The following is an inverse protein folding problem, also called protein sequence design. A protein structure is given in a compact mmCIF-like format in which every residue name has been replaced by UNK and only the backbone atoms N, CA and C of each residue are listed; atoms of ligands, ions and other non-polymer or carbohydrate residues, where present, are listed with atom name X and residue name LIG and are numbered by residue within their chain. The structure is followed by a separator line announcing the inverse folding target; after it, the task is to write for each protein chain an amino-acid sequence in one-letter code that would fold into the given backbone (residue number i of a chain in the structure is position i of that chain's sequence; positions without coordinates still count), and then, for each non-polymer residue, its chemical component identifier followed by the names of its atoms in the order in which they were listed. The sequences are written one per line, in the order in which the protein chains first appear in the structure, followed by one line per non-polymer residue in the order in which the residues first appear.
data_IF_038212344353
#
_entry.id   IF_038212344353
#
_cell.length_a   1.000
_cell.length_b   1.000
_cell.length_c   1.000
_cell.angle_alpha   90.00
_cell.angle_beta   90.00
_cell.angle_gamma   90.00
#
_symmetry.space_group_name_H-M   'P 1'
#
loop_
_entity.id
_entity.type
_entity.pdbx_description
1 polymer ?
#
# COMPACT_ATOMS: atom_id res chain seq x y z
N UNK A 1 19.49 -2.40 -20.37
CA UNK A 1 20.16 -1.79 -20.62
C UNK A 1 20.22 -3.07 -22.76
N UNK A 2 19.13 -3.53 -23.02
CA UNK A 2 18.89 -3.76 -24.29
C UNK A 2 17.52 -2.95 -25.27
N UNK A 3 16.50 -2.20 -24.73
CA UNK A 3 15.90 -0.96 -24.83
C UNK A 3 15.50 0.14 -24.07
N UNK A 4 14.71 0.99 -24.69
CA UNK A 4 14.78 2.40 -24.18
C UNK A 4 13.59 1.99 -22.70
N UNK A 5 14.16 2.68 -21.49
CA UNK A 5 13.21 2.50 -20.57
C UNK A 5 11.85 3.76 -20.72
N UNK A 6 12.13 4.58 -21.36
CA UNK A 6 11.34 5.46 -22.14
C UNK A 6 10.00 4.59 -23.05
N UNK A 7 10.46 3.57 -23.43
CA UNK A 7 9.56 3.11 -24.50
C UNK A 7 8.75 2.21 -24.04
N UNK A 8 9.53 1.86 -23.24
CA UNK A 8 8.89 0.63 -21.84
C UNK A 8 7.94 1.18 -21.28
N UNK A 9 8.08 2.79 -20.33
CA UNK A 9 7.06 3.23 -19.86
C UNK A 9 6.33 3.79 -20.65
N UNK A 10 6.46 3.89 -22.18
CA UNK A 10 5.33 4.39 -22.95
C UNK A 10 4.10 2.95 -23.83
N UNK A 11 5.05 2.06 -23.77
CA UNK A 11 4.38 0.82 -23.72
C UNK A 11 3.48 0.26 -22.34
N UNK A 12 3.68 0.13 -21.42
CA UNK A 12 3.06 0.38 -20.00
C UNK A 12 1.46 0.75 -20.01
N UNK A 13 1.32 2.18 -20.90
CA UNK A 13 0.69 3.10 -20.68
C UNK A 13 0.04 2.25 -21.82
N UNK A 14 -0.29 1.62 -22.44
CA UNK A 14 -1.17 0.73 -23.37
C UNK A 14 -1.70 -0.33 -22.73
N UNK A 15 -0.93 -0.78 -21.47
CA UNK A 15 -2.01 -2.13 -20.71
C UNK A 15 -3.32 -1.37 -19.82
N UNK A 16 -3.50 0.09 -19.95
CA UNK A 16 -4.75 0.72 -18.56
C UNK A 16 -5.65 0.14 -19.00
N UNK A 17 -6.13 -0.45 -19.99
CA UNK A 17 -7.52 -1.41 -19.97
C UNK A 17 -7.21 -3.12 -19.93
N UNK A 18 -5.82 -3.48 -19.49
CA UNK A 18 -5.62 -4.86 -19.21
C UNK A 18 -6.46 -5.61 -18.40
N UNK A 19 -7.24 -6.76 -18.73
CA UNK A 19 -7.92 -7.70 -18.04
C UNK A 19 -7.48 -8.66 -17.37
N UNK A 20 -5.87 -9.05 -17.81
CA UNK A 20 -5.54 -10.41 -17.56
C UNK A 20 -4.66 -9.66 -15.95
N UNK A 21 -4.79 -10.05 -14.91
CA UNK A 21 -4.65 -10.01 -13.60
C UNK A 21 -2.75 -10.44 -13.55
N UNK A 22 -2.64 -11.57 -14.29
CA UNK A 22 -1.24 -11.87 -14.08
C UNK A 22 -0.07 -10.93 -14.75
N UNK A 23 -0.84 -10.70 -16.55
CA UNK A 23 -0.11 -8.69 -16.62
C UNK A 23 -0.12 -7.85 -15.42
N UNK A 24 -0.93 -7.53 -14.67
CA UNK A 24 -1.08 -6.82 -13.62
C UNK A 24 -0.20 -6.91 -12.72
N UNK A 25 -0.01 -8.22 -12.51
CA UNK A 25 0.59 -8.78 -10.88
C UNK A 25 2.37 -8.22 -11.71
N UNK A 26 2.75 -8.63 -12.71
CA UNK A 26 4.28 -8.55 -13.72
C UNK A 26 4.63 -6.71 -14.01
N UNK A 27 3.11 -5.85 -14.41
CA UNK A 27 3.71 -4.55 -13.74
C UNK A 27 3.74 -4.35 -12.73
N UNK A 28 2.95 -4.78 -12.02
CA UNK A 28 3.33 -3.88 -10.39
C UNK A 28 4.73 -4.06 -9.71
N UNK A 29 5.13 -5.57 -9.93
CA UNK A 29 6.31 -5.71 -9.84
C UNK A 29 7.93 -4.84 -10.18
N UNK A 30 7.98 -4.12 -11.88
CA UNK A 30 8.71 -3.97 -12.32
C UNK A 30 7.84 -2.07 -11.75
N UNK A 31 6.74 -1.56 -11.55
CA UNK A 31 6.78 -0.72 -11.16
C UNK A 31 7.27 -0.42 -9.22
N UNK A 32 7.67 -1.61 -8.42
CA UNK A 32 7.74 -1.69 -7.78
C UNK A 32 9.43 -1.25 -7.33
N UNK A 33 10.43 -1.93 -8.40
CA UNK A 33 11.42 -2.04 -8.39
C UNK A 33 11.87 -0.91 -9.04
N UNK A 34 10.93 0.22 -10.36
CA UNK A 34 11.40 1.45 -10.35
C UNK A 34 11.50 2.56 -9.68
N UNK A 35 10.04 2.17 -8.48
CA UNK A 35 10.18 2.83 -7.14
C UNK A 35 11.53 3.15 -6.38
N UNK A 36 11.77 1.94 -5.94
CA UNK A 36 13.15 1.86 -5.31
C UNK A 36 14.23 3.08 -5.75
N UNK A 37 14.47 2.86 -6.92
CA UNK A 37 15.88 3.14 -7.58
C UNK A 37 15.23 4.87 -7.87
N UNK A 38 14.24 5.87 -7.82
CA UNK A 38 13.74 6.68 -8.26
C UNK A 38 13.45 7.86 -6.89
N UNK A 39 13.36 6.75 -6.15
CA UNK A 39 12.59 7.53 -4.60
C UNK A 39 13.42 9.34 -4.36
N UNK A 40 14.34 8.77 -4.41
CA UNK A 40 15.22 10.00 -3.88
C UNK A 40 15.42 10.67 -4.90
N UNK A 41 14.83 10.71 -5.58
CA UNK A 41 15.06 11.77 -7.09
C UNK A 41 13.93 12.84 -7.47
N UNK A 42 14.66 14.18 -7.93
CA UNK A 42 13.42 14.94 -8.45
C UNK A 42 12.36 14.49 -9.65
N UNK A 43 12.33 13.31 -10.28
CA UNK A 43 11.28 12.68 -10.77
C UNK A 43 10.14 11.89 -10.07
N UNK A 44 10.76 11.55 -8.62
CA UNK A 44 9.54 10.90 -8.20
C UNK A 44 7.96 11.34 -7.91
N UNK A 45 7.83 12.81 -7.92
CA UNK A 45 6.22 13.14 -7.87
C UNK A 45 5.94 12.36 -8.96
N UNK A 46 6.99 12.88 -10.19
CA UNK A 46 5.84 12.77 -11.43
C UNK A 46 5.91 11.04 -12.16
N UNK A 47 6.72 10.37 -11.33
CA UNK A 47 6.42 8.80 -11.32
C UNK A 47 5.26 8.60 -9.98
N UNK A 48 4.93 9.30 -9.10
CA UNK A 48 3.53 8.91 -8.35
C UNK A 48 2.40 9.14 -9.12
N UNK A 49 2.43 9.83 -10.06
CA UNK A 49 1.20 10.83 -11.11
C UNK A 49 1.23 9.63 -11.67
N UNK A 50 2.56 9.26 -12.81
CA UNK A 50 1.99 8.00 -13.56
C UNK A 50 1.42 6.69 -12.77
N UNK A 51 1.95 6.48 -11.63
CA UNK A 51 1.63 5.30 -11.08
C UNK A 51 -0.13 5.25 -11.12
N UNK A 52 -0.34 6.53 -10.44
CA UNK A 52 -1.64 6.56 -10.30
C UNK A 52 -2.67 6.53 -11.53
N UNK A 53 -1.99 7.22 -12.36
CA UNK A 53 -3.06 7.24 -14.14
C UNK A 53 -2.91 5.70 -14.86
N UNK A 54 -1.73 4.64 -14.32
CA UNK A 54 -1.62 3.37 -14.99
C UNK A 54 -2.62 2.35 -14.29
N UNK A 55 -2.85 2.83 -12.61
CA UNK A 55 -3.56 1.98 -12.00
C UNK A 55 -4.85 2.14 -11.79
N UNK A 56 -5.54 3.35 -11.78
CA UNK A 56 -7.00 3.51 -11.92
C UNK A 56 -7.74 2.82 -12.12
N UNK A 57 -7.46 2.33 -13.54
CA UNK A 57 -8.65 1.86 -13.90
C UNK A 57 -8.56 0.04 -13.20
N UNK A 58 -7.50 -0.55 -13.01
CA UNK A 58 -7.45 -1.86 -12.38
C UNK A 58 -7.84 -1.57 -11.05
N UNK A 59 -7.64 -0.66 -10.60
CA UNK A 59 -8.22 -0.47 -8.73
C UNK A 59 -9.49 -0.29 -8.93
N UNK A 60 -10.46 0.63 -9.95
CA UNK A 60 -11.98 0.70 -10.08
C UNK A 60 -12.41 -0.57 -10.13
N UNK A 61 -11.75 -1.75 -10.97
CA UNK A 61 -12.44 -2.78 -11.48
C UNK A 61 -12.15 -3.60 -10.25
N UNK A 62 -11.18 -3.64 -9.08
CA UNK A 62 -10.97 -4.83 -8.21
C UNK A 62 -11.67 -4.27 -6.97
N UNK A 63 -11.48 -3.01 -6.82
CA UNK A 63 -12.42 -2.26 -5.57
C UNK A 63 -11.51 -2.52 -4.06
N UNK A 64 -12.20 -2.70 -3.13
CA UNK A 64 -12.19 -2.95 -1.97
C UNK A 64 -12.75 -4.27 -1.08
N UNK A 65 -13.65 -4.35 -1.71
CA UNK A 65 -14.22 -5.92 -0.97
C UNK A 65 -14.05 -7.19 -2.41
N UNK A 66 -13.99 -8.44 -1.86
CA UNK A 66 -13.94 -9.71 -2.47
C UNK A 66 -15.23 -9.76 -3.11
N UNK A 67 -15.49 -10.31 -4.09
CA UNK A 67 -16.51 -11.00 -4.95
C UNK A 67 -16.76 -12.20 -4.55
N UNK A 68 -18.04 -12.94 -4.63
CA UNK A 68 -18.32 -14.17 -4.31
C UNK A 68 -17.73 -14.89 -5.71
N UNK A 69 -16.64 -15.91 -5.19
CA UNK A 69 -16.09 -16.83 -5.87
C UNK A 69 -14.78 -16.13 -6.49
N UNK A 70 -13.94 -15.01 -6.35
CA UNK A 70 -13.07 -14.42 -6.77
C UNK A 70 -12.27 -14.92 -6.81
N UNK A 71 -10.98 -14.79 -8.02
CA UNK A 71 -10.10 -15.46 -8.56
C UNK A 71 -9.04 -15.22 -7.53
N UNK A 72 -8.26 -16.03 -7.01
CA UNK A 72 -7.17 -16.06 -6.09
C UNK A 72 -6.11 -15.17 -6.44
N UNK A 73 -5.82 -14.57 -7.95
CA UNK A 73 -4.80 -13.86 -8.18
C UNK A 73 -5.06 -12.19 -7.97
N UNK A 74 -6.89 -12.19 -8.32
CA UNK A 74 -7.37 -10.80 -8.15
C UNK A 74 -7.43 -10.49 -6.41
N UNK A 75 -7.82 -10.91 -5.88
CA UNK A 75 -7.42 -11.11 -3.84
C UNK A 75 -6.24 -10.61 -3.59
N UNK A 76 -4.85 -11.35 -4.29
CA UNK A 76 -3.87 -11.06 -3.98
C UNK A 76 -2.92 -9.87 -4.56
N UNK A 77 -3.56 -9.35 -6.01
CA UNK A 77 -3.53 -7.96 -6.26
C UNK A 77 -4.14 -7.03 -5.89
N UNK A 78 -4.99 -7.18 -5.00
CA UNK A 78 -5.86 -6.38 -4.60
C UNK A 78 -5.47 -5.22 -3.65
N UNK A 79 -4.79 -5.78 -2.32
CA UNK A 79 -3.93 -4.69 -1.77
C UNK A 79 -2.38 -4.39 -1.99
N UNK A 80 -1.82 -5.11 -2.95
CA UNK A 80 -0.79 -4.51 -4.05
C UNK A 80 -1.59 -2.85 -4.25
N UNK A 81 -2.11 -2.98 -5.03
CA UNK A 81 -2.66 -1.83 -5.96
C UNK A 81 -3.09 -0.25 -5.22
N UNK A 82 -3.95 -1.01 -4.08
CA UNK A 82 -4.22 -0.43 -2.64
C UNK A 82 -3.23 0.35 -2.35
N UNK A 83 -2.21 -0.43 -2.08
CA UNK A 83 -0.97 0.35 -1.71
C UNK A 83 -0.12 0.92 -2.55
N UNK A 84 -0.07 0.94 -3.73
CA UNK A 84 0.98 1.72 -4.64
C UNK A 84 -0.38 2.94 -5.16
N UNK A 85 -1.93 2.69 -5.12
CA UNK A 85 -1.98 4.68 -4.94
C UNK A 85 -2.21 5.47 -4.01
N UNK A 86 -2.25 4.64 -1.83
CA UNK A 86 -2.07 4.99 -1.12
C UNK A 86 -0.78 5.73 -1.13
N UNK A 87 0.40 5.05 -1.37
CA UNK A 87 1.86 5.00 -1.90
C UNK A 87 1.78 6.64 -2.43
N UNK A 88 1.15 6.42 -3.59
CA UNK A 88 1.11 7.47 -4.35
C UNK A 88 0.22 8.71 -4.60
N UNK A 89 -0.46 9.07 -3.43
CA UNK A 89 -0.83 9.83 -2.54
C UNK A 89 -2.07 9.81 -3.52
N UNK A 90 -3.25 9.14 -3.39
CA UNK A 90 -4.63 8.84 -4.10
C UNK A 90 -5.28 8.95 -3.07
N UNK A 91 -6.03 10.82 -2.95
CA UNK A 91 -6.78 10.95 -1.66
C UNK A 91 -8.03 10.29 -1.45
N UNK A 92 -8.48 9.47 -2.13
CA UNK A 92 -10.09 8.66 -2.05
C UNK A 92 -9.65 7.57 -1.68
N UNK A 93 -8.07 7.11 -1.75
CA UNK A 93 -7.86 5.40 -0.95
C UNK A 93 -7.25 5.92 0.19
N UNK A 94 -7.01 6.83 0.53
CA UNK A 94 -6.09 7.20 1.74
C UNK A 94 -7.90 7.48 2.71
N UNK A 95 -8.36 8.11 2.18
CA UNK A 95 -9.38 8.31 3.12
C UNK A 95 -10.36 6.70 3.34
N UNK A 96 -11.09 5.86 2.40
CA UNK A 96 -11.18 4.79 2.78
C UNK A 96 -10.59 4.00 3.61
N UNK A 97 -8.85 3.91 3.34
CA UNK A 97 -8.41 3.27 4.60
C UNK A 97 -8.57 3.86 5.77
N UNK A 98 -8.29 5.04 6.04
CA UNK A 98 -8.61 5.40 6.99
C UNK A 98 -10.03 5.53 7.92
N UNK A 99 -11.35 5.31 6.80
CA UNK A 99 -12.43 4.94 7.43
C UNK A 99 -12.42 3.71 8.02
N UNK A 100 -11.66 2.45 7.21
CA UNK A 100 -11.83 1.34 7.69
C UNK A 100 -10.96 1.13 8.92
N UNK A 101 -10.01 2.01 8.74
CA UNK A 101 -8.68 1.68 10.52
C UNK A 101 -9.73 2.06 11.36
N UNK A 102 -10.54 3.40 11.12
CA UNK A 102 -11.18 3.40 12.21
C UNK A 102 -12.57 2.89 12.80
N UNK A 103 -12.87 2.52 11.80
CA UNK A 103 -13.90 1.27 12.18
C UNK A 103 -13.15 0.29 13.32
N UNK A 104 -11.87 -0.31 12.50
CA UNK A 104 -11.15 -1.02 13.02
C UNK A 104 -10.95 -1.27 14.36
N UNK A 105 -10.58 -0.37 14.58
CA UNK A 105 -10.29 0.50 16.03
C UNK A 105 -11.04 0.24 17.22
N UNK A 106 -12.71 1.02 16.51
CA UNK A 106 -14.14 0.77 17.10
C UNK A 106 -14.33 -0.62 17.26
N UNK A 107 -13.69 -1.97 16.81
CA UNK A 107 -13.98 -3.39 17.27
C UNK A 107 -14.94 -3.77 15.91
N UNK A 108 -14.96 -3.14 14.34
CA UNK A 108 -14.94 -4.10 13.28
C UNK A 108 -13.87 -4.73 12.92
N UNK A 109 -14.24 -5.36 11.63
CA UNK A 109 -13.05 -6.55 11.19
C UNK A 109 -12.29 -5.89 10.19
N UNK A 110 -11.14 -5.73 9.66
CA UNK A 110 -10.92 -5.23 8.57
C UNK A 110 -10.55 -6.91 7.54
N UNK A 111 -11.11 -7.15 6.59
CA UNK A 111 -10.27 -8.17 5.94
C UNK A 111 -9.00 -8.59 5.67
N UNK A 112 -8.62 -9.73 6.14
CA UNK A 112 -7.37 -10.29 6.35
C UNK A 112 -6.15 -9.73 4.86
N UNK A 113 -6.91 -10.02 4.22
CA UNK A 113 -6.46 -10.08 2.28
C UNK A 113 -5.94 -8.54 2.63
N UNK A 114 -6.61 -7.45 2.74
CA UNK A 114 -6.49 -5.70 2.45
C UNK A 114 -5.67 -5.44 4.18
N UNK A 115 -5.71 -5.75 4.72
CA UNK A 115 -5.52 -5.36 6.35
C UNK A 115 -4.20 -4.89 6.18
N UNK A 116 -2.76 -5.12 5.15
CA UNK A 116 -1.85 -4.67 5.29
C UNK A 116 -1.64 -3.55 4.65
N UNK A 117 -2.48 -3.61 3.34
CA UNK A 117 -2.45 -2.39 2.97
C UNK A 117 -3.33 -0.91 3.55
N UNK A 118 -4.41 -1.07 4.15
CA UNK A 118 -5.17 0.13 5.25
C UNK A 118 -4.18 0.56 6.66
N UNK A 119 -3.27 -0.68 6.88
CA UNK A 119 -2.59 -0.38 8.07
C UNK A 119 -1.60 0.30 7.26
N UNK A 120 -0.98 -0.10 6.42
CA UNK A 120 0.49 0.77 5.30
C UNK A 120 0.10 2.13 4.98
N UNK A 121 -1.17 2.30 4.95
CA UNK A 121 -1.28 3.96 3.92
C UNK A 121 -1.58 4.38 4.94
N UNK A 122 -2.41 3.93 6.22
CA UNK A 122 -2.68 4.74 7.45
C UNK A 122 -1.54 5.65 7.87
N UNK A 123 -0.22 4.28 8.08
CA UNK A 123 0.65 4.95 8.82
C UNK A 123 1.59 6.08 7.85
N UNK A 124 1.62 5.80 6.97
CA UNK A 124 1.76 7.01 5.56
C UNK A 124 1.37 8.35 5.49
N UNK A 125 -0.04 8.16 5.94
CA UNK A 125 -0.13 9.41 5.60
C UNK A 125 -0.95 10.09 6.99
N UNK A 126 -0.49 9.46 8.05
CA UNK A 126 -1.56 9.31 9.37
C UNK A 126 -0.23 10.24 10.45
N UNK A 127 -0.68 10.35 11.32
CA UNK A 127 0.21 11.68 12.20
C UNK A 127 0.69 10.19 13.81
N UNK A 128 1.43 11.27 14.82
CA UNK A 128 1.67 10.30 15.76
C UNK A 128 0.47 9.90 16.67
N UNK A 129 -0.64 10.21 16.41
CA UNK A 129 -1.69 9.90 16.91
C UNK A 129 -2.18 8.18 16.32
N UNK A 130 -2.10 8.10 14.88
CA UNK A 130 -2.25 6.95 14.34
C UNK A 130 -1.09 5.92 14.17
N UNK A 131 0.12 6.53 14.83
CA UNK A 131 0.79 5.52 15.15
C UNK A 131 0.56 4.77 16.43
N UNK A 132 0.22 5.95 17.43
CA UNK A 132 -0.04 4.80 19.14
C UNK A 132 -1.47 4.13 18.80
N UNK A 133 -1.91 4.12 18.20
CA UNK A 133 -3.34 3.66 18.01
C UNK A 133 -3.10 2.47 17.40
N UNK A 134 -1.90 2.38 16.60
CA UNK A 134 -1.02 0.97 15.44
C UNK A 134 -0.43 0.25 16.60
N UNK A 135 0.41 0.95 17.42
CA UNK A 135 1.04 0.46 18.77
C UNK A 135 -0.15 -0.52 19.84
N UNK A 136 -1.06 0.36 19.91
CA UNK A 136 -1.91 -0.56 20.66
C UNK A 136 -2.54 -1.48 20.36
N UNK A 137 -2.66 -1.79 18.84
CA UNK A 137 -3.24 -2.89 17.89
C UNK A 137 -2.02 -3.92 18.51
N UNK A 138 -0.92 -3.23 18.64
CA UNK A 138 0.45 -4.41 18.24
C UNK A 138 0.43 -5.27 19.92
N UNK A 139 0.35 -4.21 20.65
CA UNK A 139 -0.05 -4.69 21.87
C UNK A 139 -0.91 -5.70 22.38
N UNK A 140 -2.01 -5.41 21.78
CA UNK A 140 -3.23 -6.19 22.12
C UNK A 140 -3.42 -7.67 20.80
N UNK A 141 -2.30 -7.54 19.79
CA UNK A 141 -2.33 -8.71 19.19
C UNK A 141 -1.96 -10.17 19.71
N UNK A 142 -2.85 -10.96 19.61
CA UNK A 142 -1.96 -12.20 19.72
C UNK A 142 -1.55 -13.24 18.62
N UNK A 143 -2.00 -13.31 18.09
CA UNK A 143 -1.16 -13.47 16.47
C UNK A 143 0.14 -13.05 16.30
N UNK A 144 1.31 -14.10 16.07
CA UNK A 144 2.75 -13.44 15.78
C UNK A 144 2.18 -12.72 14.18
N UNK A 145 1.57 -13.29 13.88
CA UNK A 145 1.49 -12.82 11.92
C UNK A 145 0.94 -11.63 12.04
N UNK A 146 0.39 -11.37 12.87
CA UNK A 146 -0.62 -9.55 12.81
C UNK A 146 0.25 -8.92 13.70
N UNK A 147 1.29 -8.51 14.29
CA UNK A 147 2.03 -8.08 15.14
C UNK A 147 3.23 -8.18 14.02
N UNK A 148 3.88 -9.34 13.26
CA UNK A 148 4.21 -8.67 12.24
C UNK A 148 4.17 -7.58 11.39
N UNK A 149 2.56 -7.90 10.58
CA UNK A 149 1.75 -6.79 9.80
C UNK A 149 2.08 -5.45 10.52
N UNK A 150 1.57 -4.88 11.85
CA UNK A 150 1.92 -4.13 12.56
C UNK A 150 2.83 -3.18 12.50
N UNK A 151 4.10 -4.27 13.21
CA UNK A 151 5.68 -3.19 12.98
C UNK A 151 5.69 -2.90 11.73
N UNK A 152 5.91 -4.01 10.83
CA UNK A 152 6.31 -3.60 9.22
C UNK A 152 5.29 -2.17 8.69
N UNK A 153 4.31 -2.39 8.85
CA UNK A 153 3.37 -0.97 8.52
C UNK A 153 3.99 -0.10 9.27
N UNK A 154 4.26 0.47 10.83
CA UNK A 154 4.59 1.37 11.06
C UNK A 154 5.81 2.04 10.91
N UNK A 155 6.79 1.19 10.18
CA UNK A 155 7.77 1.33 9.39
C UNK A 155 7.47 2.57 8.39
N UNK A 156 6.29 2.79 7.54
CA UNK A 156 5.91 3.05 6.49
C UNK A 156 5.93 4.64 6.81
N UNK A 157 5.90 5.51 8.40
CA UNK A 157 5.50 6.50 8.33
C UNK A 157 6.88 7.26 7.77
N UNK A 158 6.70 9.04 7.68
CA UNK A 158 7.60 9.20 7.03
C UNK A 158 8.02 10.89 7.55
N UNK A 159 7.37 10.91 8.96
CA UNK A 159 7.65 11.70 9.85
C UNK A 159 8.75 11.43 10.98
N UNK A 160 9.71 12.42 10.85
CA UNK A 160 11.13 12.02 11.23
C UNK A 160 11.12 11.63 12.72
N UNK A 161 10.24 12.06 13.26
CA UNK A 161 9.53 12.07 14.81
C UNK A 161 9.45 10.86 14.99
N UNK A 162 8.09 10.51 14.29
CA UNK A 162 7.05 9.15 14.15
C UNK A 162 8.34 7.73 13.94
N UNK A 163 9.32 8.39 12.90
CA UNK A 163 10.22 7.14 12.46
C UNK A 163 11.28 6.79 13.94
N UNK A 164 11.77 7.83 14.44
CA UNK A 164 12.43 7.97 15.75
C UNK A 164 11.66 7.27 16.88
N UNK A 165 10.50 7.32 17.24
CA UNK A 165 9.58 7.14 18.11
C UNK A 165 9.20 5.19 17.83
N UNK A 166 8.96 5.12 16.40
CA UNK A 166 8.79 3.83 16.04
C UNK A 166 9.72 2.78 16.41
N UNK A 167 11.68 3.34 15.98
CA UNK A 167 12.82 2.61 15.93
C UNK A 167 12.82 2.23 17.59
N UNK A 168 13.05 3.35 18.72
CA UNK A 168 12.74 3.07 19.52
C UNK A 168 11.90 2.27 20.79
N UNK A 169 10.65 1.75 20.15
CA UNK A 169 9.73 1.11 20.61
C UNK A 169 9.89 -0.27 19.47
N UNK A 170 10.10 -0.25 18.53
CA UNK A 170 10.55 -1.90 18.08
C UNK A 170 11.96 -2.72 18.88
N UNK A 171 13.17 -1.87 19.37
CA UNK A 171 14.46 -1.86 19.85
C UNK A 171 13.76 -2.36 21.29
N UNK A 172 13.22 -1.94 22.11
CA UNK A 172 12.43 -1.96 23.30
C UNK A 172 11.57 -3.64 23.33
N UNK A 173 11.18 -3.82 22.69
CA UNK A 173 9.49 -4.71 22.26
C UNK A 173 9.90 -5.99 21.90
N UNK A 174 11.12 -6.38 20.82
CA UNK A 174 11.60 -7.02 20.87
C UNK A 174 12.84 -7.91 20.81
#
# INVERSE_FOLDING_TARGET
GHQSYVDYLKLLLSYKDEDNFTVWKSIASIMDDLSSLIEYTDYYDQFKKYRLNMFSSIQEKLGWGAEENENSLVTMLRPVILSFMGKSGDQAIIDEANKRFQSHINGDLIDPNIRAAVYIIVSLSGDENTQEELRKLYKAAEMAEEKVRLLCSMGHSIDPNTIENTLQFIFESV
#
